data_IF_862147857968
#
_entry.id   IF_862147857968
#
_cell.length_a   1.000
_cell.length_b   1.000
_cell.length_c   1.000
_cell.angle_alpha   90.00
_cell.angle_beta   90.00
_cell.angle_gamma   90.00
#
_symmetry.space_group_name_H-M   'P 1'
#
loop_
_entity.id
_entity.type
_entity.pdbx_description
1 polymer ?
#
# COMPACT_ATOMS: atom_id res chain seq x y z
N UNK A 1 1.64 6.02 -6.38
CA UNK A 1 2.95 5.96 -6.21
C UNK A 1 3.61 4.60 -5.84
N UNK A 2 2.92 4.19 -4.43
CA UNK A 2 2.69 2.58 -4.50
C UNK A 2 2.31 2.02 -5.56
N UNK A 3 1.40 2.15 -6.75
CA UNK A 3 1.17 1.40 -7.84
C UNK A 3 2.47 1.35 -8.57
N UNK A 4 3.46 1.98 -8.71
CA UNK A 4 4.70 2.23 -9.02
C UNK A 4 6.12 1.50 -7.95
N UNK A 5 5.84 1.15 -6.90
CA UNK A 5 6.67 0.64 -6.06
C UNK A 5 7.70 1.26 -5.79
N UNK A 6 8.92 1.07 -6.41
CA UNK A 6 10.58 1.74 -6.03
C UNK A 6 10.67 3.28 -6.79
N UNK A 7 10.01 3.49 -7.87
CA UNK A 7 10.11 4.44 -8.60
C UNK A 7 9.16 6.00 -7.87
N UNK A 8 8.20 5.36 -7.28
CA UNK A 8 7.70 6.61 -6.21
C UNK A 8 8.81 7.37 -5.18
N UNK A 9 9.71 5.93 -4.56
CA UNK A 9 10.55 6.84 -3.85
C UNK A 9 11.88 7.72 -4.14
N UNK A 10 12.33 7.13 -5.26
CA UNK A 10 13.20 7.88 -6.23
C UNK A 10 12.88 9.33 -6.89
N UNK A 11 11.61 9.13 -7.31
CA UNK A 11 11.00 9.79 -9.00
C UNK A 11 10.65 11.24 -7.78
N UNK A 12 9.22 11.03 -7.14
CA UNK A 12 8.76 11.53 -6.57
C UNK A 12 9.21 12.76 -5.24
N UNK A 13 9.67 12.89 -4.79
CA UNK A 13 10.53 13.22 -3.86
C UNK A 13 11.50 14.31 -4.27
N UNK A 14 12.59 14.32 -5.46
CA UNK A 14 13.55 15.24 -5.58
C UNK A 14 12.36 16.09 -6.45
N UNK A 15 11.30 15.59 -7.10
CA UNK A 15 10.66 15.97 -8.10
C UNK A 15 9.97 17.66 -7.48
N UNK A 16 9.22 17.04 -6.36
CA UNK A 16 8.30 17.83 -5.36
C UNK A 16 9.25 19.02 -4.79
N UNK A 17 10.55 18.80 -4.61
CA UNK A 17 11.24 19.70 -3.98
C UNK A 17 11.89 21.36 -5.27
N UNK A 18 11.93 20.33 -6.49
CA UNK A 18 12.41 21.17 -7.66
C UNK A 18 10.96 21.82 -8.02
N UNK A 19 9.65 21.00 -7.69
CA UNK A 19 8.78 22.14 -7.76
C UNK A 19 8.26 23.43 -7.13
N UNK A 20 8.67 23.05 -5.65
CA UNK A 20 8.64 24.19 -4.50
C UNK A 20 9.25 24.76 -4.43
N UNK A 21 10.57 24.73 -5.04
CA UNK A 21 11.90 26.13 -5.11
C UNK A 21 11.32 26.40 -6.49
N UNK A 22 10.89 25.92 -7.54
CA UNK A 22 10.35 26.84 -8.79
C UNK A 22 8.99 27.77 -8.80
N UNK A 23 8.44 27.35 -7.49
CA UNK A 23 7.45 28.33 -7.12
C UNK A 23 7.67 29.44 -6.12
N UNK A 24 8.85 29.28 -5.52
CA UNK A 24 8.95 29.97 -4.22
C UNK A 24 9.20 29.54 -3.32
N UNK A 25 8.73 28.51 -3.06
CA UNK A 25 8.30 27.77 -1.34
C UNK A 25 9.57 26.79 -1.14
N UNK A 26 9.29 26.74 -0.21
CA UNK A 26 10.56 25.78 0.92
C UNK A 26 10.83 24.38 -0.05
N UNK A 27 11.84 23.74 -0.68
CA UNK A 27 11.84 22.57 -1.42
C UNK A 27 12.21 21.49 -0.49
N UNK A 28 12.36 21.52 0.73
CA UNK A 28 12.50 20.29 1.87
C UNK A 28 10.79 20.36 2.19
N UNK A 29 10.18 21.19 2.37
CA UNK A 29 8.18 20.85 2.32
C UNK A 29 8.32 20.06 1.13
N UNK A 30 8.26 20.81 -0.06
CA UNK A 30 7.77 19.77 -0.80
C UNK A 30 8.55 18.53 -1.31
N UNK A 31 9.60 18.00 -0.43
CA UNK A 31 10.12 16.86 -0.56
C UNK A 31 9.24 15.93 0.87
N UNK A 32 9.39 16.95 1.49
CA UNK A 32 8.57 16.10 2.90
C UNK A 32 7.14 15.59 2.36
N UNK A 33 6.59 16.74 1.66
CA UNK A 33 4.91 16.64 1.51
C UNK A 33 4.99 15.18 0.31
N UNK A 34 5.61 15.18 -0.62
CA UNK A 34 5.69 14.14 -1.27
C UNK A 34 6.50 12.34 -0.79
N UNK A 35 7.24 12.49 0.11
CA UNK A 35 7.58 11.28 0.62
C UNK A 35 6.89 10.76 1.93
N UNK A 36 6.24 11.54 2.36
CA UNK A 36 4.85 11.76 3.57
C UNK A 36 3.93 10.65 2.77
N UNK A 37 3.37 11.72 1.03
CA UNK A 37 2.40 10.60 0.75
C UNK A 37 3.09 9.26 -0.31
N UNK A 38 3.92 9.35 -0.34
CA UNK A 38 5.00 8.04 -1.09
C UNK A 38 4.45 6.69 0.01
N UNK A 39 5.40 7.14 1.62
CA UNK A 39 5.73 6.01 2.46
C UNK A 39 4.51 5.96 3.60
N UNK A 40 4.28 7.09 4.20
CA UNK A 40 3.13 6.87 5.08
C UNK A 40 1.41 6.82 4.13
N UNK A 41 1.70 6.97 2.77
CA UNK A 41 0.64 6.75 2.03
C UNK A 41 0.29 5.18 1.39
N UNK A 42 1.63 4.58 1.37
CA UNK A 42 1.32 3.71 1.18
C UNK A 42 0.98 2.52 0.54
N UNK A 43 -0.27 2.02 1.84
CA UNK A 43 -1.13 1.51 1.92
C UNK A 43 -2.38 1.95 1.64
N UNK A 44 -2.33 3.66 1.07
CA UNK A 44 -3.96 3.79 0.51
C UNK A 44 -3.91 4.14 -0.74
N UNK A 45 -4.58 3.82 -1.70
CA UNK A 45 -4.92 3.81 -3.19
C UNK A 45 -6.28 3.69 -3.95
N UNK A 46 -6.33 4.62 -4.66
CA UNK A 46 -7.41 4.52 -5.71
C UNK A 46 -7.51 3.51 -6.24
N UNK A 47 -6.90 2.87 -6.52
CA UNK A 47 -6.76 1.14 -7.51
C UNK A 47 -5.88 0.73 -6.95
N UNK A 48 -6.80 -1.09 -7.32
CA UNK A 48 -6.28 -2.20 -6.73
C UNK A 48 -4.51 -1.97 -6.92
N UNK A 49 -3.38 -2.11 -6.75
CA UNK A 49 -2.06 -2.29 -6.45
C UNK A 49 -1.15 -3.82 -5.94
N UNK A 50 -0.43 -4.17 -6.30
CA UNK A 50 0.52 -5.52 -5.90
C UNK A 50 0.33 -5.74 -4.82
N UNK A 51 -0.05 -4.83 -3.71
CA UNK A 51 -0.36 -4.83 -1.88
C UNK A 51 -1.07 -5.78 -1.88
N UNK A 52 -2.28 -5.45 -2.63
CA UNK A 52 -3.44 -5.76 -2.60
C UNK A 52 -3.57 -7.77 -2.37
N UNK A 53 -3.31 -7.86 -3.72
CA UNK A 53 -3.57 -9.42 -3.70
C UNK A 53 -2.23 -10.60 -2.54
N UNK A 54 -1.05 -9.33 -2.55
CA UNK A 54 -0.25 -10.24 -1.49
C UNK A 54 -0.86 -10.07 0.14
N UNK A 55 -1.70 -9.07 0.55
CA UNK A 55 -2.10 -9.09 1.74
C UNK A 55 -3.42 -10.23 2.02
N UNK A 56 -4.37 -9.93 0.91
CA UNK A 56 -5.35 -11.12 0.83
C UNK A 56 -4.62 -12.64 0.90
N UNK A 57 -4.19 -12.87 0.24
CA UNK A 57 -3.27 -14.16 0.44
C UNK A 57 -3.07 -14.48 1.47
N UNK A 58 -2.02 -13.89 2.55
CA UNK A 58 -1.80 -13.71 3.62
C UNK A 58 -2.89 -13.54 4.36
N UNK A 59 -3.92 -13.10 4.88
CA UNK A 59 -4.83 -12.95 5.56
C UNK A 59 -5.39 -14.20 5.24
N UNK A 60 -6.09 -14.48 3.93
CA UNK A 60 -6.68 -15.99 3.58
C UNK A 60 -5.96 -17.20 4.64
N UNK A 61 -4.53 -17.39 4.17
CA UNK A 61 -3.92 -18.01 4.87
C UNK A 61 -4.23 -18.22 6.60
N UNK A 62 -4.06 -16.86 7.08
CA UNK A 62 -4.28 -17.13 8.35
C UNK A 62 -6.11 -17.18 9.07
N UNK A 63 -6.71 -16.90 7.95
CA UNK A 63 -8.26 -16.95 8.47
C UNK A 63 -8.28 -18.36 8.12
N UNK A 64 -7.53 -19.15 7.64
CA UNK A 64 -7.92 -20.85 7.33
C UNK A 64 -7.50 -21.56 8.61
N UNK A 65 -7.06 -21.07 9.91
CA UNK A 65 -6.37 -21.41 10.66
C UNK A 65 -7.47 -21.53 11.32
N UNK A 66 -8.62 -21.28 11.63
CA UNK A 66 -10.43 -20.96 12.22
C UNK A 66 -10.72 -21.27 11.29
N UNK A 67 -11.01 -21.12 10.07
CA UNK A 67 -12.36 -21.34 9.09
C UNK A 67 -11.49 -21.97 7.57
N UNK A 68 -11.29 -23.28 7.46
CA UNK A 68 -10.31 -23.92 6.85
C UNK A 68 -11.21 -23.16 4.67
N UNK A 69 -12.54 -23.07 4.66
CA UNK A 69 -13.18 -22.56 3.63
C UNK A 69 -13.32 -21.28 3.35
N UNK A 70 -12.79 -20.27 4.59
CA UNK A 70 -12.43 -18.84 4.13
C UNK A 70 -11.89 -18.26 3.16
N UNK A 71 -12.13 -17.44 2.24
CA UNK A 71 -11.68 -17.10 1.46
C UNK A 71 -11.85 -15.17 1.53
N UNK A 72 -10.56 -14.76 0.66
CA UNK A 72 -10.24 -13.33 0.85
C UNK A 72 -10.45 -12.38 -0.18
N UNK A 73 -11.03 -11.94 -0.76
CA UNK A 73 -10.84 -11.15 -2.10
C UNK A 73 -10.17 -9.66 -2.06
N UNK A 74 -9.56 -9.82 -3.43
CA UNK A 74 -8.16 -8.55 -3.41
C UNK A 74 -8.93 -7.50 -3.21
N UNK A 75 -10.39 -7.19 -3.68
CA UNK A 75 -10.97 -5.57 -3.62
C UNK A 75 -11.23 -5.59 -1.90
N UNK A 76 -11.03 -6.47 -0.89
CA UNK A 76 -11.36 -6.50 0.33
C UNK A 76 -10.98 -5.09 1.19
N UNK A 77 -10.39 -4.54 0.88
CA UNK A 77 -10.10 -3.04 1.39
C UNK A 77 -10.44 -1.80 0.68
N UNK A 78 -10.82 -1.75 -0.63
CA UNK A 78 -10.75 -1.30 -1.70
C UNK A 78 -11.37 -0.13 -1.48
N UNK A 79 -12.81 -0.10 -0.55
CA UNK A 79 -13.68 1.36 -0.47
C UNK A 79 -12.94 2.00 0.97
N UNK A 80 -12.42 1.36 1.60
CA UNK A 80 -11.90 2.27 2.86
C UNK A 80 -10.58 2.63 2.26
N UNK A 81 -9.72 1.92 1.34
CA UNK A 81 -8.57 2.63 0.75
C UNK A 81 -8.91 3.61 -0.04
N UNK A 82 -9.56 3.77 -0.97
CA UNK A 82 -10.18 4.96 -1.63
C UNK A 82 -10.57 6.17 -1.17
N UNK A 83 -11.54 5.89 0.32
CA UNK A 83 -11.15 7.15 1.75
C UNK A 83 -10.19 7.80 2.13
N UNK A 84 -9.49 6.86 2.40
CA UNK A 84 -8.17 6.77 3.16
C UNK A 84 -7.23 7.65 1.95
N UNK A 85 -7.19 7.56 0.33
CA UNK A 85 -6.67 8.22 0.11
C UNK A 85 -6.72 9.46 -0.08
N UNK A 86 -8.18 9.71 -0.14
CA UNK A 86 -8.85 11.20 -0.27
C UNK A 86 -8.39 12.05 0.91
N UNK A 87 -8.49 11.36 2.35
CA UNK A 87 -8.45 12.06 3.58
C UNK A 87 -6.75 12.01 4.33
N UNK A 88 -6.16 11.33 3.86
CA UNK A 88 -4.93 11.42 3.94
C UNK A 88 -4.00 12.33 3.55
N UNK A 89 -4.70 12.61 1.90
CA UNK A 89 -4.31 13.62 0.97
C UNK A 89 -4.32 15.06 1.98
N UNK A 90 -5.47 15.18 2.35
CA UNK A 90 -6.22 16.38 2.75
C UNK A 90 -5.26 16.42 4.36
N UNK A 91 -4.96 15.52 4.91
CA UNK A 91 -4.33 15.67 6.02
C UNK A 91 -2.96 15.98 5.90
N UNK A 92 -1.99 15.08 4.94
CA UNK A 92 -0.68 15.71 4.47
C UNK A 92 -0.82 17.16 3.99
N UNK A 93 -1.49 18.12 2.70
CA UNK A 93 -1.31 19.11 2.59
C UNK A 93 -1.91 19.64 3.61
N UNK A 94 -2.21 19.59 4.94
CA UNK A 94 -2.54 20.52 5.80
C UNK A 94 -1.44 20.70 6.80
N UNK A 95 -0.94 19.64 6.59
CA UNK A 95 0.02 19.33 7.67
C UNK A 95 1.23 19.98 7.17
N UNK A 96 1.90 19.73 5.72
CA UNK A 96 2.72 20.78 4.71
C UNK A 96 2.15 22.15 5.29
N UNK A 97 1.80 22.93 4.84
CA UNK A 97 0.62 23.86 4.42
C UNK A 97 1.14 24.66 5.91
N UNK A 98 0.62 23.93 7.01
CA UNK A 98 0.06 24.75 8.13
C UNK A 98 1.28 24.12 9.61
N UNK A 99 2.00 23.43 9.25
CA UNK A 99 2.84 22.75 10.20
C UNK A 99 4.48 22.21 9.86
N UNK A 100 4.77 22.63 8.73
CA UNK A 100 5.96 22.05 7.91
C UNK A 100 6.85 23.10 7.56
N UNK A 101 5.71 23.52 6.30
CA UNK A 101 6.55 24.58 5.63
C UNK A 101 6.97 26.09 6.28
N UNK A 102 6.09 26.22 7.09
CA UNK A 102 6.21 27.62 8.18
C UNK A 102 7.10 27.23 8.91
N UNK A 103 8.20 26.07 8.96
CA UNK A 103 8.94 25.92 10.38
C UNK A 103 10.01 26.29 9.24
N UNK A 104 10.35 25.63 7.92
CA UNK A 104 11.15 25.65 6.83
C UNK A 104 11.33 27.07 6.17
N UNK A 105 11.43 28.47 6.83
CA UNK A 105 11.24 29.95 6.21
C UNK A 105 12.57 30.20 6.24
N UNK A 106 13.83 29.12 6.15
CA UNK A 106 15.08 30.05 5.80
C UNK A 106 15.32 29.14 4.64
N UNK A 107 15.24 30.09 3.28
CA UNK A 107 15.14 29.60 1.91
C UNK A 107 17.40 29.76 2.18
N UNK A 108 17.97 28.35 2.52
CA UNK A 108 19.41 28.81 2.08
C UNK A 108 19.55 27.75 0.99
N UNK A 109 20.55 27.85 0.17
CA UNK A 109 21.25 26.91 -1.07
C UNK A 109 20.01 26.45 -2.50
N UNK A 110 20.55 27.30 -3.46
CA UNK A 110 20.05 27.17 -4.52
C UNK A 110 20.92 25.83 -4.85
N UNK A 111 20.62 24.53 -4.95
CA UNK A 111 21.41 23.88 -5.77
C UNK A 111 21.27 24.13 -7.15
N UNK A 112 22.66 24.58 -7.38
CA UNK A 112 22.70 24.43 -9.36
C UNK A 112 22.45 22.93 -10.00
N UNK A 113 22.54 22.10 -9.44
CA UNK A 113 22.26 20.80 -10.09
C UNK A 113 21.33 20.53 -10.73
N UNK A 114 21.01 19.98 -12.09
CA UNK A 114 20.26 19.76 -12.66
C UNK A 114 18.84 18.42 -11.88
N UNK A 115 17.92 19.03 -11.62
CA UNK A 115 16.61 17.85 -11.76
C UNK A 115 17.33 16.53 -12.74
N UNK A 116 17.70 15.32 -11.83
CA UNK A 116 18.01 14.33 -12.87
C UNK A 116 17.04 14.19 -13.97
N UNK A 117 17.93 14.36 -15.82
CA UNK A 117 17.22 14.51 -16.69
C UNK A 117 16.72 12.53 -16.96
N UNK A 118 15.61 12.70 -17.04
CA UNK A 118 14.58 11.44 -17.07
C UNK A 118 14.52 10.77 -18.76
N UNK A 119 14.79 9.73 -18.61
CA UNK A 119 15.02 8.82 -20.00
C UNK A 119 13.51 9.04 -20.38
N UNK A 120 12.16 10.01 -21.20
CA UNK A 120 11.10 10.17 -21.19
C UNK A 120 11.07 8.88 -22.45
N UNK A 121 12.35 8.55 -23.14
CA UNK A 121 12.07 8.16 -24.22
C UNK A 121 12.13 9.26 -25.88
N UNK A 122 12.17 8.96 -26.57
CA UNK A 122 12.59 10.25 -27.80
C UNK A 122 11.25 10.74 -28.40
N UNK A 123 9.91 10.15 -27.75
CA UNK A 123 8.72 10.64 -28.42
C UNK A 123 7.75 10.45 -26.90
N UNK A 124 8.32 11.18 -26.16
CA UNK A 124 6.97 10.74 -24.74
C UNK A 124 5.67 11.11 -24.98
N UNK A 125 4.91 12.42 -25.88
CA UNK A 125 3.78 13.04 -25.87
C UNK A 125 2.93 11.69 -26.75
N UNK A 126 3.56 11.01 -27.43
CA UNK A 126 3.53 10.23 -28.57
C UNK A 126 2.58 8.59 -27.83
N UNK A 127 3.72 8.55 -26.59
CA UNK A 127 3.96 7.39 -25.74
C UNK A 127 2.31 7.50 -24.83
N UNK A 128 2.52 8.32 -24.34
CA UNK A 128 1.51 8.72 -23.14
C UNK A 128 -0.18 8.72 -24.11
N UNK A 129 -0.21 9.62 -25.37
CA UNK A 129 -1.52 9.40 -26.01
C UNK A 129 -1.74 8.05 -26.52
N UNK A 130 -0.64 7.41 -26.84
CA UNK A 130 -0.76 6.23 -27.49
C UNK A 130 -1.17 4.81 -25.86
N UNK A 131 -0.67 5.14 -24.98
CA UNK A 131 -0.89 4.39 -23.65
C UNK A 131 -2.30 4.87 -23.11
N UNK A 132 -3.09 5.98 -23.12
CA UNK A 132 -4.29 6.61 -23.02
C UNK A 132 -5.33 6.03 -23.56
N UNK A 133 -5.26 5.87 -24.65
CA UNK A 133 -6.20 4.94 -25.74
C UNK A 133 -5.95 3.84 -25.97
N UNK A 134 -5.37 3.12 -25.24
CA UNK A 134 -5.18 1.65 -25.30
C UNK A 134 -5.32 1.51 -23.50
N UNK A 135 -5.32 2.25 -22.55
CA UNK A 135 -6.04 2.32 -21.27
C UNK A 135 -7.76 2.51 -21.66
N UNK A 136 -7.91 3.01 -22.18
CA UNK A 136 -9.45 3.73 -22.43
C UNK A 136 -10.37 2.13 -22.86
N UNK A 137 -9.25 1.77 -24.17
CA UNK A 137 -10.13 0.85 -24.78
C UNK A 137 -10.08 -0.59 -23.84
N UNK A 138 -8.69 -0.85 -23.45
CA UNK A 138 -8.88 -2.15 -22.36
C UNK A 138 -10.10 -1.74 -21.05
N UNK A 139 -10.23 -0.44 -20.55
CA UNK A 139 -11.26 0.14 -19.88
C UNK A 139 -12.55 -0.42 -20.11
N UNK A 140 -13.22 0.36 -21.22
CA UNK A 140 -14.32 -0.09 -21.81
C UNK A 140 -14.55 -1.44 -22.09
N UNK A 141 -13.55 -2.34 -22.57
CA UNK A 141 -13.43 -3.73 -22.75
C UNK A 141 -14.31 -4.44 -21.70
N UNK A 142 -13.23 -4.25 -20.07
CA UNK A 142 -13.49 -4.55 -18.84
C UNK A 142 -14.93 -4.20 -18.32
N UNK A 143 -15.63 -2.68 -19.10
CA UNK A 143 -16.96 -2.63 -18.16
C UNK A 143 -17.67 -3.28 -19.77
N UNK A 144 -17.72 -3.47 -20.59
CA UNK A 144 -18.45 -4.15 -21.34
C UNK A 144 -18.41 -6.33 -21.40
N UNK A 145 -17.51 -6.78 -20.42
CA UNK A 145 -17.54 -8.06 -20.00
C UNK A 145 -17.82 -8.06 -18.87
N UNK A 146 -18.18 -6.93 -17.88
CA UNK A 146 -18.21 -7.30 -16.86
C UNK A 146 -19.90 -6.73 -16.50
N UNK A 147 -20.31 -5.88 -17.15
CA UNK A 147 -21.53 -5.41 -16.92
C UNK A 147 -22.92 -5.60 -17.84
N UNK A 148 -22.19 -6.44 -19.30
CA UNK A 148 -23.28 -6.65 -19.97
C UNK A 148 -23.88 -8.11 -19.58
N UNK A 149 -25.39 -8.53 -19.43
CA UNK A 149 -25.75 -9.88 -19.21
C UNK A 149 -25.38 -10.94 -20.32
N UNK A 150 -24.99 -12.42 -19.90
CA UNK A 150 -24.05 -12.89 -20.47
C UNK A 150 -22.92 -13.27 -20.77
N UNK A 151 -22.48 -12.15 -20.69
CA UNK A 151 -20.89 -11.69 -20.74
C UNK A 151 -19.91 -12.71 -19.62
N UNK A 152 -18.32 -13.49 -20.24
CA UNK A 152 -18.09 -13.96 -19.06
C UNK A 152 -17.62 -13.12 -17.98
N UNK A 153 -17.44 -12.64 -17.59
CA UNK A 153 -17.19 -11.52 -16.47
C UNK A 153 -18.35 -11.46 -15.59
N UNK A 154 -19.67 -11.09 -16.16
CA UNK A 154 -20.73 -11.01 -15.77
C UNK A 154 -21.32 -12.11 -14.46
N UNK A 155 -21.90 -11.01 -13.58
CA UNK A 155 -22.83 -12.14 -12.46
C UNK A 155 -22.03 -12.54 -11.76
N UNK A 156 -22.54 -13.76 -11.05
CA UNK A 156 -21.72 -13.74 -9.60
C UNK A 156 -21.45 -15.37 -10.24
N UNK A 157 -19.45 -15.45 -9.55
CA UNK A 157 -18.57 -16.86 -9.65
C UNK A 157 -19.15 -18.33 -8.35
N UNK A 158 -17.67 -18.12 -7.71
CA UNK A 158 -17.96 -19.27 -7.06
C UNK A 158 -17.83 -18.66 -5.25
N UNK A 159 -17.34 -17.75 -4.97
CA UNK A 159 -17.53 -17.08 -3.95
C UNK A 159 -17.71 -15.47 -4.01
N UNK A 160 -17.29 -15.17 -4.76
CA UNK A 160 -17.28 -13.56 -5.39
C UNK A 160 -17.86 -13.72 -6.79
N UNK A 161 -18.73 -12.49 -6.91
CA UNK A 161 -18.65 -11.77 -8.36
C UNK A 161 -17.73 -12.15 -9.00
N UNK A 162 -17.63 -12.68 -10.27
CA UNK A 162 -16.65 -13.14 -11.53
C UNK A 162 -15.54 -12.65 -11.57
N UNK A 163 -15.73 -11.23 -11.55
CA UNK A 163 -14.82 -9.69 -11.63
C UNK A 163 -13.95 -9.81 -10.63
N UNK A 164 -14.55 -9.99 -9.65
CA UNK A 164 -13.82 -10.08 -8.45
C UNK A 164 -12.53 -11.10 -8.22
N UNK A 165 -13.16 -12.41 -8.52
CA UNK A 165 -12.20 -13.49 -8.79
C UNK A 165 -11.69 -12.65 -9.98
N UNK A 166 -11.72 -12.65 -11.05
CA UNK A 166 -10.93 -12.51 -12.32
C UNK A 166 -9.93 -11.03 -11.96
N UNK A 167 -10.19 -10.45 -11.08
CA UNK A 167 -9.40 -9.20 -10.64
C UNK A 167 -7.65 -8.90 -11.18
N UNK A 168 -7.25 -10.12 -10.41
CA UNK A 168 -5.52 -9.71 -10.53
C UNK A 168 -5.66 -10.13 -12.56
N UNK A 169 -5.80 -10.89 -13.29
CA UNK A 169 -5.57 -11.01 -14.80
C UNK A 169 -6.00 -9.52 -15.39
N UNK A 170 -7.08 -9.31 -14.95
CA UNK A 170 -7.69 -7.50 -15.54
C UNK A 170 -6.68 -6.93 -15.09
N UNK A 171 -6.10 -6.40 -13.43
CA UNK A 171 -5.29 -5.47 -13.74
C UNK A 171 -4.26 -5.51 -14.49
N UNK A 172 -3.23 -6.69 -14.96
CA UNK A 172 -2.28 -7.32 -15.68
C UNK A 172 -2.68 -6.86 -16.59
N UNK A 173 -4.06 -7.16 -17.60
CA UNK A 173 -4.29 -6.43 -18.82
C UNK A 173 -4.21 -4.88 -19.07
N UNK A 174 -4.98 -4.63 -17.81
CA UNK A 174 -5.16 -3.10 -17.74
C UNK A 174 -3.60 -2.55 -17.52
N UNK A 175 -2.70 -3.09 -16.96
CA UNK A 175 -1.53 -2.10 -16.29
C UNK A 175 -0.80 -2.48 -18.19
N UNK A 176 -0.30 -3.87 -18.11
CA UNK A 176 0.76 -4.27 -19.07
C UNK A 176 0.50 -3.77 -20.53
N UNK A 177 -0.53 -3.37 -21.16
CA UNK A 177 -1.17 -2.81 -23.04
C UNK A 177 -0.82 -1.71 -22.56
N UNK A 178 -1.12 -1.30 -21.84
CA UNK A 178 -0.76 0.63 -21.84
C UNK A 178 0.59 1.05 -21.95
N UNK A 179 1.32 0.01 -21.03
CA UNK A 179 2.84 0.44 -20.75
C UNK A 179 3.30 -0.09 -21.68
N UNK A 180 3.27 -1.13 -22.67
CA UNK A 180 3.75 -1.85 -23.67
C UNK A 180 3.59 -0.48 -24.85
N UNK A 181 2.06 -0.21 -25.32
CA UNK A 181 1.61 1.20 -25.92
C UNK A 181 2.73 2.15 -25.85
N UNK A 182 2.83 2.77 -24.59
CA UNK A 182 4.00 3.47 -24.17
C UNK A 182 5.53 3.68 -24.17
N UNK A 183 6.06 2.42 -24.56
CA UNK A 183 7.19 1.71 -24.20
C UNK A 183 7.48 1.60 -26.16
N UNK A 184 6.41 1.09 -26.93
CA UNK A 184 6.87 1.10 -28.54
C UNK A 184 6.74 2.53 -28.60
N UNK A 185 5.72 3.19 -28.32
CA UNK A 185 5.08 4.34 -28.94
C UNK A 185 6.22 6.27 -28.42
N UNK A 186 6.69 5.73 -27.45
CA UNK A 186 7.55 6.38 -27.25
C UNK A 186 9.12 6.30 -27.32
N UNK A 187 9.63 4.92 -27.86
CA UNK A 187 10.48 4.61 -28.63
C UNK A 187 11.74 3.70 -27.27
N UNK A 188 11.45 3.91 -26.06
CA UNK A 188 12.10 2.87 -25.01
C UNK A 188 12.08 1.41 -25.37
N UNK A 189 10.59 1.19 -25.76
CA UNK A 189 10.88 -0.23 -26.37
C UNK A 189 11.20 -0.57 -27.78
N UNK A 190 11.90 -1.69 -28.11
CA UNK A 190 12.56 -1.42 -29.98
C UNK A 190 11.54 -2.67 -30.41
N UNK A 191 11.65 -3.88 -29.51
CA UNK A 191 11.77 -5.02 -29.58
C UNK A 191 11.25 -5.84 -28.92
N UNK A 192 10.39 -7.04 -29.18
CA UNK A 192 9.88 -8.36 -28.41
C UNK A 192 11.33 -8.57 -27.28
N UNK A 193 12.42 -8.82 -27.81
CA UNK A 193 13.58 -8.94 -26.28
C UNK A 193 13.46 -8.26 -25.60
N UNK A 194 13.40 -6.63 -25.33
CA UNK A 194 13.09 -5.63 -24.86
C UNK A 194 11.94 -5.89 -23.84
N UNK A 195 10.92 -6.92 -24.62
CA UNK A 195 9.78 -6.55 -23.46
C UNK A 195 9.63 -7.81 -22.77
N UNK A 196 10.79 -9.33 -23.12
CA UNK A 196 11.05 -10.35 -22.17
C UNK A 196 11.82 -9.68 -21.61
N UNK A 197 12.84 -8.89 -21.41
CA UNK A 197 13.61 -8.55 -20.14
C UNK A 197 13.43 -7.70 -19.64
N UNK A 198 12.39 -6.97 -19.61
CA UNK A 198 12.24 -5.97 -18.58
C UNK A 198 10.81 -6.83 -17.98
N UNK A 199 10.10 -7.89 -18.43
CA UNK A 199 9.45 -9.15 -17.37
C UNK A 199 10.05 -9.55 -16.52
N UNK A 200 11.04 -10.42 -17.25
CA UNK A 200 12.13 -10.94 -16.60
C UNK A 200 13.46 -10.29 -14.91
N UNK A 201 13.25 -9.15 -15.49
CA UNK A 201 13.78 -8.08 -14.35
C UNK A 201 12.72 -7.56 -13.55
N UNK A 202 11.12 -7.67 -13.47
CA UNK A 202 10.33 -7.65 -13.30
C UNK A 202 9.98 -8.59 -11.94
N UNK A 203 10.35 -9.72 -12.66
CA UNK A 203 10.04 -11.29 -11.89
C UNK A 203 10.92 -11.47 -10.67
N UNK A 204 12.54 -11.38 -10.83
CA UNK A 204 13.74 -10.76 -10.51
C UNK A 204 13.53 -10.16 -8.90
N UNK A 205 12.75 -9.28 -9.34
CA UNK A 205 12.55 -8.03 -8.18
C UNK A 205 11.10 -8.76 -7.11
N UNK A 206 10.67 -9.85 -7.73
CA UNK A 206 9.74 -10.39 -6.55
C UNK A 206 10.82 -12.02 -5.85
N UNK A 207 12.15 -11.98 -6.23
CA UNK A 207 12.67 -12.99 -5.73
C UNK A 207 13.01 -13.05 -4.42
N UNK A 208 12.75 -11.85 -3.48
CA UNK A 208 12.81 -12.01 -2.27
C UNK A 208 11.72 -12.57 -1.33
N UNK A 209 10.52 -12.00 -2.39
CA UNK A 209 9.47 -12.11 -1.55
C UNK A 209 9.12 -14.15 -1.93
N UNK A 210 9.58 -14.25 -3.02
CA UNK A 210 9.11 -15.97 -3.11
C UNK A 210 9.86 -16.76 -2.12
N UNK A 211 11.08 -16.70 -2.07
CA UNK A 211 11.36 -17.13 -1.05
C UNK A 211 11.03 -16.62 0.76
N UNK A 212 10.53 -15.80 0.81
CA UNK A 212 9.77 -15.29 2.21
C UNK A 212 8.25 -16.29 2.18
N UNK A 213 7.72 -16.14 0.92
CA UNK A 213 6.70 -16.68 1.20
C UNK A 213 6.76 -18.01 1.15
N UNK A 214 7.71 -18.81 0.39
CA UNK A 214 8.01 -20.06 0.72
C UNK A 214 7.82 -20.77 2.05
N UNK A 215 9.25 -20.01 3.03
CA UNK A 215 9.45 -20.04 4.54
C UNK A 215 8.18 -19.71 4.95
N UNK A 216 7.52 -19.00 5.06
CA UNK A 216 6.10 -18.78 5.52
C UNK A 216 4.92 -19.73 5.56
N UNK A 217 4.82 -20.04 4.07
CA UNK A 217 4.27 -21.40 3.72
C UNK A 217 4.50 -22.47 4.80
N UNK A 218 5.58 -22.64 5.32
CA UNK A 218 6.31 -23.88 5.60
C UNK A 218 5.55 -23.97 7.18
N UNK A 219 6.19 -22.43 8.00
CA UNK A 219 5.48 -22.01 9.08
C UNK A 219 4.22 -21.98 9.84
N UNK A 220 3.47 -21.70 8.58
CA UNK A 220 2.08 -21.88 8.80
C UNK A 220 1.90 -23.65 9.08
N UNK A 221 2.06 -23.44 7.93
CA UNK A 221 1.81 -25.54 7.99
C UNK A 221 1.89 -26.05 8.59
N UNK A 222 3.71 -26.16 9.75
CA UNK A 222 3.80 -26.58 10.65
C UNK A 222 3.32 -26.18 12.08
N UNK A 223 2.79 -24.91 12.13
CA UNK A 223 1.99 -24.06 13.16
C UNK A 223 0.23 -24.60 12.83
N UNK A 224 0.23 -24.93 12.13
CA UNK A 224 -0.92 -25.93 11.85
C UNK A 224 -0.92 -27.32 12.07
N UNK A 225 -0.29 -27.77 11.96
CA UNK A 225 0.38 -29.31 12.00
C UNK A 225 0.39 -29.37 13.53
N UNK A 226 0.99 -28.69 14.37
CA UNK A 226 1.15 -28.64 15.38
C UNK A 226 -0.12 -28.48 16.16
N UNK A 227 -1.04 -27.78 16.25
CA UNK A 227 -2.20 -27.41 16.40
C UNK A 227 -1.89 -25.99 17.26
N UNK A 228 -0.58 -25.30 17.29
CA UNK A 228 -0.50 -24.39 17.79
C UNK A 228 -1.34 -23.05 17.49
N UNK A 229 -1.18 -22.95 16.38
CA UNK A 229 -2.10 -21.97 15.85
C UNK A 229 -3.90 -21.78 16.05
N UNK A 230 -4.09 -23.15 16.68
CA UNK A 230 -5.61 -23.38 16.80
C UNK A 230 -5.58 -23.25 18.70
N UNK A 231 -4.31 -23.55 19.20
CA UNK A 231 -4.33 -23.06 20.65
C UNK A 231 -3.81 -21.82 21.01
N UNK A 232 -3.50 -20.60 20.17
CA UNK A 232 -3.04 -19.51 20.46
C UNK A 232 -4.29 -18.56 19.92
N UNK A 233 -5.22 -19.21 18.80
CA UNK A 233 -6.37 -18.09 18.69
C UNK A 233 -7.31 -18.33 19.35
N UNK A 234 -7.32 -19.96 19.88
CA UNK A 234 -8.21 -20.29 21.03
C UNK A 234 -8.02 -19.58 22.44
N UNK A 235 -7.00 -19.13 22.87
CA UNK A 235 -6.60 -19.34 24.00
C UNK A 235 -6.75 -16.95 24.01
N UNK A 236 -6.23 -16.59 23.15
CA UNK A 236 -5.92 -14.89 22.68
C UNK A 236 -7.00 -14.71 21.97
N UNK A 237 -7.79 -15.67 21.99
CA UNK A 237 -9.39 -14.59 21.33
C UNK A 237 -10.26 -15.16 22.22
N UNK A 238 -10.22 -16.24 23.45
CA UNK A 238 -10.72 -16.11 24.57
C UNK A 238 -10.71 -14.90 25.40
N UNK A 239 -9.04 -14.82 25.62
CA UNK A 239 -8.55 -13.56 26.68
C UNK A 239 -9.31 -12.43 26.11
N UNK A 240 -9.03 -11.67 25.11
CA UNK A 240 -9.85 -10.83 24.14
C UNK A 240 -11.20 -10.59 24.09
N UNK A 241 -12.00 -11.37 23.74
CA UNK A 241 -13.32 -11.42 24.36
C UNK A 241 -13.74 -11.74 25.65
N UNK A 242 -13.28 -12.05 26.99
CA UNK A 242 -13.71 -12.05 28.28
C UNK A 242 -13.36 -10.52 28.17
N UNK A 243 -12.39 -9.54 27.81
CA UNK A 243 -12.26 -8.23 28.01
C UNK A 243 -13.60 -7.80 27.71
N UNK A 244 -14.25 -8.47 26.44
CA UNK A 244 -15.45 -7.24 26.08
C UNK A 244 -15.29 -6.31 25.29
N UNK A 245 -13.63 -6.07 24.82
CA UNK A 245 -13.58 -4.74 23.73
C UNK A 245 -14.22 -4.32 22.64
N UNK A 246 -14.92 -3.84 22.71
CA UNK A 246 -15.40 -3.18 21.18
C UNK A 246 -14.95 -3.46 19.62
N UNK A 247 -14.97 -4.16 18.80
CA UNK A 247 -14.34 -4.44 17.87
C UNK A 247 -13.78 -2.85 17.21
N UNK A 248 -13.81 -1.87 17.02
CA UNK A 248 -13.57 -0.66 17.03
C UNK A 248 -11.89 -0.55 17.78
N UNK A 249 -11.97 -0.34 19.19
CA UNK A 249 -11.20 -0.73 20.00
C UNK A 249 -9.73 -1.39 19.79
N UNK A 250 -10.47 -3.25 19.25
CA UNK A 250 -9.66 -4.06 18.57
C UNK A 250 -8.50 -3.73 17.56
N UNK A 251 -9.41 -3.42 16.22
CA UNK A 251 -8.95 -3.07 15.33
C UNK A 251 -7.92 -1.61 15.20
N UNK A 252 -7.96 -0.94 16.23
CA UNK A 252 -6.97 0.39 17.10
C UNK A 252 -6.01 0.08 17.61
N UNK A 253 -6.35 -1.14 18.37
CA UNK A 253 -5.41 -1.79 19.36
C UNK A 253 -4.20 -2.38 18.37
N UNK A 254 -4.66 -3.47 17.46
CA UNK A 254 -4.08 -4.29 16.22
C UNK A 254 -2.49 -3.05 15.49
N UNK A 255 -3.31 -2.15 14.86
CA UNK A 255 -3.25 -0.80 14.40
C UNK A 255 -1.93 -0.76 14.85
N UNK A 256 -1.57 -0.23 16.63
CA UNK A 256 -0.67 0.25 17.40
C UNK A 256 0.21 -0.91 17.25
N UNK A 257 0.25 -2.42 17.24
CA UNK A 257 0.88 -3.30 17.72
C UNK A 257 1.73 -3.46 16.11
N UNK A 258 0.73 -3.14 14.88
CA UNK A 258 1.16 -2.92 13.90
C UNK A 258 2.56 -1.84 13.88
N UNK A 259 1.92 -0.85 13.88
CA UNK A 259 3.01 0.53 13.74
C UNK A 259 4.38 0.19 14.67
N UNK A 260 4.25 -0.23 15.86
CA UNK A 260 5.28 -0.72 16.79
C UNK A 260 6.68 -1.25 16.14
N UNK A 261 5.73 -2.68 15.27
CA UNK A 261 6.52 -3.38 14.75
C UNK A 261 7.42 -3.14 13.61
N UNK A 262 6.63 -2.13 12.62
CA UNK A 262 7.19 -1.45 12.01
C UNK A 262 8.02 -0.54 12.04
N UNK A 263 8.86 -0.34 13.14
CA UNK A 263 9.62 0.34 13.79
C UNK A 263 10.96 -0.22 13.79
N UNK A 264 11.15 -1.40 13.75
CA UNK A 264 11.93 -3.13 13.65
C UNK A 264 11.70 -3.62 11.97
N UNK A 265 10.91 -3.65 11.45
CA UNK A 265 11.12 -4.55 10.22
C UNK A 265 10.06 -3.66 9.32
N UNK A 266 11.08 -3.44 8.30
CA UNK A 266 10.28 -2.50 7.37
C UNK A 266 9.54 -2.81 6.02
N UNK A 267 9.88 -4.57 6.06
CA UNK A 267 9.28 -4.86 4.88
C UNK A 267 7.55 -5.40 5.16
N UNK A 268 6.77 -4.81 4.60
CA UNK A 268 5.18 -4.81 5.35
C UNK A 268 4.73 -6.45 4.41
N UNK A 269 5.55 -7.26 3.67
CA UNK A 269 5.15 -8.54 3.09
C UNK A 269 6.09 -9.36 4.88
N UNK A 270 7.39 -9.33 4.99
CA UNK A 270 8.25 -10.03 6.00
C UNK A 270 6.81 -9.40 7.45
N UNK A 271 6.49 -8.52 7.59
CA UNK A 271 5.94 -8.20 9.06
C UNK A 271 4.47 -9.29 8.86
N UNK A 272 3.56 -8.82 7.72
CA UNK A 272 2.28 -9.85 7.40
C UNK A 272 2.59 -11.13 7.89
N UNK A 273 3.23 -11.72 6.99
CA UNK A 273 3.40 -12.96 6.93
C UNK A 273 3.99 -13.67 8.15
N UNK A 274 4.60 -12.91 9.35
CA UNK A 274 4.26 -13.39 10.68
C UNK A 274 2.82 -13.28 11.06
N UNK A 275 2.23 -11.75 11.69
CA UNK A 275 1.81 -11.62 12.04
C UNK A 275 0.48 -12.46 11.88
N UNK A 276 -0.24 -12.68 10.63
CA UNK A 276 -1.41 -13.29 9.90
C UNK A 276 -1.75 -14.36 10.55
N UNK A 277 -0.99 -15.32 10.39
CA UNK A 277 -1.22 -16.28 11.14
C UNK A 277 -1.54 -16.27 12.87
N UNK A 278 -0.88 -15.88 13.90
CA UNK A 278 -1.36 -15.36 14.66
C UNK A 278 -2.78 -14.67 15.37
N UNK A 279 -2.68 -13.50 14.32
CA UNK A 279 -3.55 -12.44 14.52
C UNK A 279 -4.49 -12.38 13.91
N UNK A 280 -4.68 -12.75 12.80
CA UNK A 280 -6.16 -13.38 11.88
C UNK A 280 -6.72 -14.03 12.86
N UNK A 281 -6.51 -15.14 12.95
CA UNK A 281 -7.84 -16.45 13.60
C UNK A 281 -8.15 -15.87 15.31
N UNK A 282 -7.33 -14.87 15.87
CA UNK A 282 -7.50 -14.32 17.55
C UNK A 282 -8.30 -13.40 16.93
N UNK A 283 -8.41 -12.65 16.22
CA UNK A 283 -9.16 -11.31 15.83
C UNK A 283 -10.55 -11.92 15.44
N UNK A 284 -10.26 -12.63 14.62
CA UNK A 284 -11.59 -13.46 13.97
C UNK A 284 -12.49 -14.23 15.42
N UNK A 285 -11.76 -14.81 16.21
CA UNK A 285 -12.87 -15.12 17.16
C UNK A 285 -12.94 -14.23 17.78
N UNK A 286 -12.36 -13.08 18.44
CA UNK A 286 -12.89 -12.00 19.09
C UNK A 286 -14.05 -11.01 18.12
N UNK A 287 -14.64 -11.53 16.98
CA UNK A 287 -15.22 -10.60 16.36
C UNK A 287 -15.30 -9.76 15.16
N UNK A 288 -13.56 -10.01 14.89
CA UNK A 288 -13.12 -8.33 14.22
C UNK A 288 -12.88 -9.56 12.64
N UNK A 289 -13.64 -8.99 11.39
CA UNK A 289 -13.43 -10.11 9.99
C UNK A 289 -12.11 -9.92 9.82
N UNK A 290 -11.35 -10.94 9.34
CA UNK A 290 -10.24 -10.80 8.66
C UNK A 290 -9.82 -9.10 7.55
N UNK A 291 -10.96 -8.97 6.82
CA UNK A 291 -10.44 -8.26 6.13
C UNK A 291 -10.19 -6.41 7.22
N UNK A 292 -10.79 -6.42 8.31
CA UNK A 292 -10.73 -5.06 8.79
C UNK A 292 -8.92 -5.42 9.52
N UNK A 293 -9.10 -6.71 9.64
CA UNK A 293 -7.48 -7.52 10.68
C UNK A 293 -6.42 -6.68 9.51
N UNK A 294 -6.65 -7.24 7.76
CA UNK A 294 -5.88 -6.57 7.50
C UNK A 294 -5.78 -4.86 7.42
N UNK A 295 -7.04 -4.37 6.89
CA UNK A 295 -6.78 -3.09 7.22
C UNK A 295 -5.61 -2.47 7.91
N UNK A 296 -6.07 -2.61 9.22
CA UNK A 296 -5.76 -2.50 10.16
C UNK A 296 -4.34 -2.32 10.61
N UNK A 297 -3.78 -3.81 9.94
CA UNK A 297 -2.37 -4.00 9.57
C UNK A 297 -2.11 -3.01 8.49
N UNK A 298 -2.76 -2.85 7.22
CA UNK A 298 -1.74 -2.32 6.35
C UNK A 298 -2.25 -0.54 6.51
N UNK A 299 -2.94 -0.14 7.75
CA UNK A 299 -2.95 1.33 8.37
C UNK A 299 -1.14 1.33 8.97
N UNK A 300 -1.46 0.26 9.88
CA UNK A 300 -0.28 0.59 11.32
C UNK A 300 1.28 0.49 10.42
N UNK A 301 0.99 -0.44 9.54
CA UNK A 301 2.85 -0.81 8.47
C UNK A 301 2.93 0.30 7.59
N UNK A 302 1.47 1.21 7.35
CA UNK A 302 2.29 2.34 6.20
C UNK A 302 2.88 3.96 7.69
N UNK A 303 1.81 3.85 8.53
CA UNK A 303 1.78 5.39 9.06
C UNK A 303 3.40 5.37 9.75
N UNK A 304 3.88 4.30 10.21
CA UNK A 304 5.39 4.89 10.81
C UNK A 304 6.87 4.64 10.15
N UNK A 305 5.98 4.39 8.76
CA UNK A 305 7.58 4.25 7.33
C UNK A 305 8.29 5.32 7.34
N UNK A 306 7.56 6.50 7.50
CA UNK A 306 7.86 7.80 7.76
C UNK A 306 9.09 8.45 8.77
N UNK A 307 9.01 7.72 9.70
CA UNK A 307 9.71 7.90 11.10
C UNK A 307 10.81 6.46 11.30
N UNK A 308 10.48 5.27 10.35
CA UNK A 308 11.35 3.87 10.65
C UNK A 308 12.77 4.07 9.99
N UNK A 309 13.75 4.31 10.77
CA UNK A 309 15.20 4.44 10.27
C UNK A 309 15.93 3.13 9.95
N UNK A 310 15.36 1.99 9.93
CA UNK A 310 15.69 0.56 9.42
C UNK A 310 15.12 0.20 7.96
N UNK A 311 14.03 1.34 7.36
CA UNK A 311 14.02 1.16 6.11
C UNK A 311 15.14 1.75 5.11
N UNK A 312 15.07 0.96 4.03
CA UNK A 312 16.18 1.44 3.23
C UNK A 312 16.03 2.56 2.46
N UNK A 313 14.85 3.26 2.24
CA UNK A 313 14.81 4.18 1.15
C UNK A 313 14.19 5.41 1.90
N UNK A 314 14.77 5.44 3.65
CA UNK A 314 14.88 6.57 4.56
C UNK A 314 16.98 6.64 3.82
N UNK A 315 17.57 6.62 3.84
CA UNK A 315 19.07 6.66 2.98
C UNK A 315 18.87 7.23 1.75
N UNK A 316 18.09 6.91 0.67
CA UNK A 316 18.22 7.78 -0.84
C UNK A 316 17.09 8.85 -0.10
N UNK A 317 16.35 8.97 0.65
CA UNK A 317 15.52 10.15 0.81
C UNK A 317 16.69 11.50 1.71
N UNK A 318 17.23 11.21 2.77
CA UNK A 318 18.20 11.33 3.31
C UNK A 318 19.40 11.88 2.16
N UNK A 319 19.52 11.36 1.51
CA UNK A 319 20.41 11.92 0.43
C UNK A 319 19.60 13.10 -0.59
N UNK A 320 18.65 13.24 -0.66
CA UNK A 320 17.55 14.29 -1.05
C UNK A 320 17.74 15.66 -0.57
N UNK A 321 17.91 15.05 0.68
CA UNK A 321 16.98 16.33 1.97
C UNK A 321 18.59 17.15 1.85
N UNK A 322 19.92 16.03 2.14
CA UNK A 322 21.14 16.62 1.97
C UNK A 322 21.57 17.98 0.98
N UNK A 323 21.01 17.86 -0.60
CA UNK A 323 21.08 18.20 -1.56
C UNK A 323 20.72 19.48 -1.21
N UNK A 324 19.65 20.24 -0.41
CA UNK A 324 19.13 21.01 0.28
C UNK A 324 19.60 21.43 1.56
N UNK A 325 20.13 20.50 2.40
CA UNK A 325 20.95 20.99 3.52
C UNK A 325 21.81 19.91 3.86
N UNK A 326 22.91 20.31 3.36
CA UNK A 326 23.94 19.48 3.58
C UNK A 326 24.42 18.84 5.30
N UNK A 327 23.98 19.82 5.99
CA UNK A 327 24.24 19.30 7.34
C UNK A 327 23.02 18.60 7.95
N UNK A 328 21.95 18.19 7.26
CA UNK A 328 21.21 17.33 7.75
C UNK A 328 21.77 15.95 7.71
N UNK A 329 21.06 14.74 8.98
CA UNK A 329 21.20 13.58 9.20
C UNK A 329 20.11 13.14 9.92
N UNK A 330 19.97 11.90 10.09
CA UNK A 330 18.49 11.20 10.34
C UNK A 330 17.85 12.04 11.24
N UNK A 331 18.61 12.61 12.38
CA UNK A 331 17.37 12.88 12.94
C UNK A 331 16.79 14.10 12.24
N UNK A 332 17.28 14.99 11.78
CA UNK A 332 16.80 15.91 10.84
C UNK A 332 15.33 15.35 10.01
N UNK A 333 15.67 14.62 9.53
CA UNK A 333 14.53 13.99 8.59
C UNK A 333 13.48 13.23 9.35
N UNK A 334 13.89 12.87 10.44
CA UNK A 334 12.90 11.98 11.58
C UNK A 334 11.96 13.41 12.18
N UNK A 335 12.83 14.81 12.41
CA UNK A 335 11.98 16.01 12.64
C UNK A 335 10.80 16.76 11.98
N UNK A 336 11.87 16.49 10.59
CA UNK A 336 11.01 16.84 9.16
C UNK A 336 9.83 15.78 9.15
N UNK A 337 9.74 14.52 9.06
CA UNK A 337 8.39 13.58 8.86
C UNK A 337 7.28 13.37 10.02
N UNK A 338 8.04 13.99 11.36
CA UNK A 338 7.02 13.42 12.78
C UNK A 338 5.62 14.21 12.93
N UNK A 339 5.64 15.42 12.59
CA UNK A 339 4.23 16.13 12.29
C UNK A 339 2.98 15.33 11.29
N UNK A 340 3.93 14.81 10.10
CA UNK A 340 3.13 14.01 9.30
C UNK A 340 2.52 12.74 10.05
N UNK A 341 3.86 11.86 10.14
CA UNK A 341 3.28 10.59 11.44
C UNK A 341 2.50 10.75 12.62
N UNK A 342 2.62 11.44 13.45
CA UNK A 342 1.62 12.56 14.50
C UNK A 342 0.25 12.01 14.20
N UNK A 343 -0.04 13.14 12.68
CA UNK A 343 -1.05 13.41 12.12
C UNK A 343 -1.53 12.21 10.98
N UNK A 344 -1.11 11.39 10.74
CA UNK A 344 -1.62 10.41 10.23
C UNK A 344 -2.31 9.04 11.34
N UNK A 345 -1.13 9.00 12.24
CA UNK A 345 -1.59 8.28 13.44
C UNK A 345 -2.60 8.23 14.39
N UNK A 346 -3.19 9.33 14.28
CA UNK A 346 -4.49 9.85 14.57
C UNK A 346 -5.42 9.20 13.50
N UNK A 347 -5.50 10.30 12.57
CA UNK A 347 -7.00 10.16 11.96
C UNK A 347 -6.75 9.26 10.86
N UNK A 348 -5.77 8.62 10.34
CA UNK A 348 -6.16 7.04 9.85
C UNK A 348 -6.45 5.63 11.03
N UNK A 349 -6.68 5.72 12.42
CA UNK A 349 -7.16 4.76 12.75
C UNK A 349 -8.39 4.91 13.52
N UNK A 350 -8.52 6.53 13.44
CA UNK A 350 -9.90 7.14 13.88
C UNK A 350 -10.86 6.70 12.90
N UNK A 351 -10.26 7.03 11.84
CA UNK A 351 -11.11 6.84 9.92
C UNK A 351 -11.67 5.22 10.27
N UNK A 352 -10.54 3.76 10.56
CA UNK A 352 -10.89 2.41 10.41
C UNK A 352 -11.98 2.62 12.01
N UNK A 353 -11.76 2.83 12.85
CA UNK A 353 -12.53 2.94 14.20
C UNK A 353 -13.84 3.43 13.55
N UNK A 354 -14.06 4.76 13.10
CA UNK A 354 -15.69 5.12 12.79
C UNK A 354 -16.11 4.21 11.61
N UNK A 355 -15.31 3.90 10.63
CA UNK A 355 -15.81 2.78 9.65
C UNK A 355 -16.21 1.13 9.61
N UNK A 356 -15.55 0.90 11.47
CA UNK A 356 -16.40 -0.50 11.78
C UNK A 356 -17.05 0.05 13.06
N UNK A 357 -17.52 0.75 13.50
CA UNK A 357 -18.28 1.61 14.40
C UNK A 357 -19.81 1.71 13.48
N UNK A 358 -19.62 2.33 12.60
CA UNK A 358 -20.70 2.55 11.30
C UNK A 358 -21.24 0.99 10.57
N UNK A 359 -20.15 -0.04 11.12
CA UNK A 359 -20.29 -1.60 9.78
C UNK A 359 -20.10 -1.47 8.61
N UNK A 360 -19.25 -0.28 8.22
CA UNK A 360 -19.26 0.33 6.48
C UNK A 360 -18.42 -1.22 6.04
N UNK A 361 -18.85 -1.80 4.63
CA UNK A 361 -17.78 -2.58 4.08
C UNK A 361 -16.59 -2.18 3.94
N UNK A 362 -15.45 -3.01 3.94
CA UNK A 362 -14.29 -2.20 3.38
C UNK A 362 -13.64 -2.09 2.47
N UNK A 363 -14.33 -3.34 1.76
CA UNK A 363 -14.30 -3.32 -0.09
C UNK A 363 -15.59 -4.36 -0.63
N UNK A 364 -15.51 -4.54 -1.71
CA UNK A 364 -16.66 -5.09 -2.53
C UNK A 364 -16.04 -7.00 -2.26
N UNK A 365 -17.03 -7.46 -1.63
CA UNK A 365 -16.86 -9.11 -1.28
C UNK A 365 -16.40 -9.39 0.55
N UNK A 366 -16.11 -8.17 0.57
CA UNK A 366 -15.69 -7.81 2.85
C UNK A 366 -16.95 -7.40 3.14
N UNK A 367 -17.23 -8.55 4.35
CA UNK A 367 -17.92 -7.65 5.62
C UNK A 367 -17.27 -7.32 6.92
N UNK A 368 -18.23 -6.27 7.50
CA UNK A 368 -17.64 -5.26 8.41
C UNK A 368 -17.37 -6.07 9.83
N UNK A 369 -18.30 -7.10 9.72
CA UNK A 369 -18.31 -8.31 11.02
C UNK A 369 -18.73 -9.49 10.82
N UNK A 370 -17.96 -10.37 11.27
CA UNK A 370 -18.01 -12.08 11.55
C UNK A 370 -19.51 -12.46 12.57
N UNK A 371 -20.68 -12.68 11.98
CA UNK A 371 -21.87 -13.14 12.55
C UNK A 371 -22.54 -12.32 12.59
N UNK A 372 -23.48 -11.13 11.83
CA UNK A 372 -24.81 -10.36 12.41
C UNK A 372 -26.13 -11.18 11.99
#
# INVERSE_FOLDING_TARGET
>A
SSVTLDAGYVVLPPLAAALFYAAGRSPLAGLAAAFAGVSAGFGANLVITVLDPMLAGLTESGARIFDPDYRVAVTANWWLMIVSTLVLTGVGWWVTARLVEPRQQALTVASDEPVPAQTYGSHPQRGLRMAGVLFAAVLSLAALVILIPGAPLHGEGQVFARWIEAMVPLLLVLFLLPGLGYGFAAGTLKNTHDVANMLAQAIAGLAPYIVLAFVAAQFIAAFNYSQLGLLLAVSGGQALAALTIPAPLLAVGFILIAMFANLFIGSASAKYAFMAPVFVPMLMQAGLSPELTQAAYRIGDSVTNIITPLNPYWVIVLAFVQRWRPEAGLGTLMALMLPYALAFAVVWPLLLGLWVLFGLPPGPGATATIGG
#
